data_IF_292742415497
#
_entry.id   IF_292742415497
#
_cell.length_a   1.000
_cell.length_b   1.000
_cell.length_c   1.000
_cell.angle_alpha   90.00
_cell.angle_beta   90.00
_cell.angle_gamma   90.00
#
_symmetry.space_group_name_H-M   'P 1'
#
loop_
_entity.id
_entity.type
_entity.pdbx_description
1 polymer ?
#
# COMPACT_ATOMS: atom_id res chain seq x y z
N UNK A 1 2.05 -9.80 10.60
CA UNK A 1 0.85 -9.19 9.99
C UNK A 1 0.06 -10.82 9.58
N UNK A 2 -0.88 -11.15 10.40
CA UNK A 2 -1.90 -12.56 10.09
C UNK A 2 -1.78 -12.87 8.67
N UNK A 3 -1.81 -12.54 7.71
CA UNK A 3 -1.51 -13.08 6.53
C UNK A 3 -0.45 -12.99 5.83
N UNK A 4 0.64 -13.24 6.20
CA UNK A 4 2.01 -13.02 5.82
C UNK A 4 2.37 -14.36 5.42
N UNK A 5 3.35 -14.82 4.33
CA UNK A 5 3.27 -16.10 4.01
C UNK A 5 2.05 -17.19 3.24
N UNK A 6 1.43 -16.44 3.60
CA UNK A 6 -0.04 -17.06 3.25
C UNK A 6 -0.77 -17.06 1.53
N UNK A 7 -0.89 -18.18 0.52
CA UNK A 7 -0.73 -17.86 -0.84
C UNK A 7 -2.48 -17.32 -1.01
N UNK A 8 -2.15 -15.71 -0.85
CA UNK A 8 -3.22 -15.00 -1.16
C UNK A 8 -2.80 -13.53 -0.98
N UNK A 9 -3.04 -13.05 -2.19
CA UNK A 9 -2.40 -11.76 -2.93
C UNK A 9 -3.22 -10.55 -1.68
N UNK A 10 -2.22 -9.94 -0.89
CA UNK A 10 -2.67 -8.57 0.03
C UNK A 10 -2.84 -7.59 -0.73
N UNK A 11 -4.31 -6.77 -0.88
CA UNK A 11 -4.57 -5.65 -1.39
C UNK A 11 -4.85 -4.75 -0.54
N UNK A 12 -4.03 -3.78 -0.33
CA UNK A 12 -4.35 -2.29 0.52
C UNK A 12 -5.39 -1.37 -0.60
N UNK A 13 -6.63 -1.25 0.00
CA UNK A 13 -7.28 -0.34 -0.47
C UNK A 13 -7.81 1.00 0.86
N UNK A 14 -7.85 2.06 0.28
CA UNK A 14 -8.23 3.44 0.71
C UNK A 14 -8.41 4.44 0.51
N UNK A 15 -8.48 5.09 0.41
CA UNK A 15 -8.75 6.71 0.01
C UNK A 15 -7.64 7.02 0.01
N UNK A 16 -7.39 8.19 -0.90
CA UNK A 16 -5.91 8.41 -1.62
C UNK A 16 -5.27 9.63 -0.11
N UNK A 17 -4.09 9.48 -0.16
CA UNK A 17 -3.10 9.75 1.39
C UNK A 17 -3.84 9.18 2.36
N UNK A 18 -4.28 8.54 2.95
CA UNK A 18 -4.67 7.49 4.21
C UNK A 18 -3.83 6.82 4.43
N UNK A 19 -2.11 6.67 3.52
CA UNK A 19 -1.31 5.89 3.94
C UNK A 19 -0.63 4.84 3.66
N UNK A 20 -1.75 4.25 2.90
CA UNK A 20 -0.98 3.10 1.77
C UNK A 20 0.55 3.08 1.69
N UNK A 21 0.99 4.06 1.20
CA UNK A 21 2.30 3.27 0.41
C UNK A 21 3.27 3.69 1.97
N UNK A 22 2.91 4.68 2.72
CA UNK A 22 3.67 4.53 4.11
C UNK A 22 3.59 3.10 5.24
N UNK A 23 2.53 2.44 4.82
CA UNK A 23 2.08 1.13 5.23
C UNK A 23 2.78 0.04 4.45
N UNK A 24 3.13 0.03 3.06
CA UNK A 24 4.18 -0.50 2.93
C UNK A 24 5.54 -0.22 3.12
N UNK A 25 6.24 0.87 2.99
CA UNK A 25 7.40 1.12 3.28
C UNK A 25 7.60 0.54 4.91
N UNK A 26 6.65 0.37 5.49
CA UNK A 26 6.86 0.36 7.05
C UNK A 26 6.82 -1.29 7.75
N UNK A 27 6.11 -2.23 6.39
CA UNK A 27 6.13 -3.66 5.84
C UNK A 27 7.44 -3.73 5.69
N UNK A 28 7.87 -3.24 4.66
CA UNK A 28 9.42 -3.31 3.74
C UNK A 28 10.57 -3.31 4.84
N UNK A 29 10.36 -2.84 5.86
CA UNK A 29 11.49 -2.33 6.81
C UNK A 29 11.45 -3.44 8.45
N UNK A 30 9.83 -4.00 7.92
CA UNK A 30 9.98 -4.97 9.06
C UNK A 30 9.93 -6.37 8.53
N UNK A 31 9.91 -6.64 6.98
CA UNK A 31 10.22 -7.61 6.93
C UNK A 31 12.18 -7.85 6.98
N UNK A 32 12.83 -6.68 6.31
CA UNK A 32 14.50 -6.27 6.72
C UNK A 32 14.54 -6.48 8.39
N UNK A 33 13.96 -6.07 9.24
CA UNK A 33 14.27 -6.47 10.27
C UNK A 33 13.64 -7.85 11.05
N UNK A 34 13.01 -8.69 10.30
CA UNK A 34 13.11 -9.84 10.58
C UNK A 34 13.69 -11.17 9.84
N UNK A 35 15.26 -10.75 9.29
CA UNK A 35 16.02 -11.07 8.66
C UNK A 35 15.75 -11.77 7.19
N UNK A 36 14.69 -10.75 6.44
CA UNK A 36 14.43 -10.77 5.11
C UNK A 36 15.91 -10.80 4.53
N UNK A 37 16.03 -11.23 3.19
CA UNK A 37 17.68 -10.56 2.81
C UNK A 37 17.08 -9.44 1.90
N UNK A 38 17.27 -8.38 1.57
CA UNK A 38 16.85 -7.80 0.69
C UNK A 38 17.20 -7.54 -0.63
N UNK A 39 17.42 -8.81 -1.18
CA UNK A 39 17.09 -9.14 -3.07
C UNK A 39 16.29 -10.19 -2.35
N UNK A 40 15.48 -10.62 -1.68
CA UNK A 40 14.09 -11.32 -1.87
C UNK A 40 13.31 -9.87 -1.79
N UNK A 41 13.51 -9.07 -1.56
CA UNK A 41 11.94 -7.96 -1.52
C UNK A 41 12.01 -6.78 -2.86
N UNK A 42 10.88 -6.96 -3.51
CA UNK A 42 11.03 -6.04 -4.63
C UNK A 42 10.12 -5.35 -4.76
N UNK A 43 10.37 -3.77 -4.21
CA UNK A 43 9.41 -2.56 -4.08
C UNK A 43 9.47 -1.74 -5.22
N UNK A 44 8.08 -1.70 -5.34
CA UNK A 44 7.95 -0.65 -6.26
C UNK A 44 6.98 -0.36 -6.56
N UNK A 45 7.14 1.81 -6.29
CA UNK A 45 5.86 2.45 -6.65
C UNK A 45 5.81 3.23 -8.21
N UNK A 46 4.86 2.40 -8.87
CA UNK A 46 4.70 1.93 -10.61
C UNK A 46 4.12 3.81 -10.86
N UNK A 47 3.87 4.81 -9.74
CA UNK A 47 3.38 6.03 -10.48
C UNK A 47 5.01 7.05 -10.74
N UNK A 48 6.16 5.78 -9.94
CA UNK A 48 7.56 6.49 -9.99
C UNK A 48 7.86 6.67 -11.65
N UNK A 49 8.33 7.98 -12.56
CA UNK A 49 8.68 7.88 -13.42
C UNK A 49 10.06 6.78 -14.00
N UNK A 50 10.65 6.41 -13.22
CA UNK A 50 11.49 5.33 -13.08
C UNK A 50 10.93 3.78 -13.68
N UNK A 51 9.53 3.75 -13.81
CA UNK A 51 8.83 2.60 -14.27
C UNK A 51 7.86 2.66 -15.20
N UNK A 52 7.70 4.18 -16.12
CA UNK A 52 6.93 4.70 -16.94
C UNK A 52 6.90 3.62 -18.39
N UNK A 53 7.78 3.14 -18.88
CA UNK A 53 8.15 2.08 -19.80
C UNK A 53 7.29 0.53 -19.15
N UNK A 54 7.16 0.50 -17.94
CA UNK A 54 5.96 -0.77 -17.52
C UNK A 54 4.95 -0.97 -18.14
N UNK A 55 4.12 -0.16 -18.88
CA UNK A 55 3.19 -0.26 -18.50
C UNK A 55 1.76 -1.32 -18.93
N UNK A 56 2.56 -1.90 -19.91
CA UNK A 56 2.01 -3.37 -20.31
C UNK A 56 2.45 -4.58 -19.22
N UNK A 57 1.43 -5.41 -18.94
CA UNK A 57 1.71 -6.51 -18.25
C UNK A 57 2.73 -7.59 -18.82
N UNK A 58 2.55 -7.66 -19.76
CA UNK A 58 3.85 -8.68 -20.43
C UNK A 58 5.33 -8.17 -19.97
N UNK A 59 5.45 -7.04 -19.99
CA UNK A 59 6.67 -5.80 -20.08
C UNK A 59 6.95 -5.87 -18.53
N UNK A 60 6.27 -5.45 -17.70
CA UNK A 60 5.99 -5.58 -16.15
C UNK A 60 6.23 -6.56 -15.81
N UNK A 61 5.62 -8.09 -15.69
CA UNK A 61 6.02 -9.46 -16.24
C UNK A 61 7.41 -9.81 -16.14
N UNK A 62 7.88 -9.26 -17.27
CA UNK A 62 9.10 -9.81 -17.78
C UNK A 62 10.44 -9.10 -16.46
N UNK A 63 9.86 -8.01 -16.85
CA UNK A 63 10.94 -7.02 -15.29
C UNK A 63 10.87 -7.73 -14.27
N UNK A 64 9.70 -7.98 -13.77
CA UNK A 64 9.80 -8.59 -12.34
C UNK A 64 10.61 -9.97 -12.26
N UNK A 65 10.05 -10.83 -13.35
CA UNK A 65 10.25 -12.08 -13.19
C UNK A 65 11.82 -12.37 -13.37
N UNK A 66 12.80 -11.19 -13.90
CA UNK A 66 14.76 -11.45 -13.92
C UNK A 66 15.47 -10.67 -12.56
N UNK A 67 14.26 -10.29 -11.65
CA UNK A 67 14.40 -9.93 -10.67
C UNK A 67 13.73 -10.54 -9.21
N UNK A 68 13.13 -11.35 -9.54
CA UNK A 68 12.58 -12.85 -8.33
C UNK A 68 13.82 -13.17 -8.40
N UNK A 69 13.84 -13.49 -6.94
CA UNK A 69 15.33 -14.07 -6.09
C UNK A 69 15.35 -15.78 -6.26
N UNK A 70 16.22 -16.28 -6.75
CA UNK A 70 16.60 -17.49 -7.43
C UNK A 70 16.61 -18.25 -6.22
N UNK A 71 16.72 -18.35 -4.94
CA UNK A 71 16.26 -18.83 -3.71
C UNK A 71 15.48 -18.56 -2.51
N UNK A 72 14.67 -19.30 -1.68
CA UNK A 72 13.40 -18.68 -0.89
C UNK A 72 12.58 -17.58 -1.37
N UNK A 73 11.40 -17.67 -0.34
CA UNK A 73 10.59 -16.84 -1.04
C UNK A 73 10.60 -15.30 -1.15
N UNK A 74 10.34 -14.44 -2.50
CA UNK A 74 10.23 -12.77 -3.09
C UNK A 74 8.91 -12.84 -2.23
N UNK A 75 8.98 -11.33 -2.07
CA UNK A 75 8.05 -10.43 -1.39
C UNK A 75 8.01 -9.02 -2.79
N UNK A 76 6.81 -9.40 -3.43
CA UNK A 76 6.85 -8.44 -4.05
C UNK A 76 5.81 -7.35 -3.78
N UNK A 77 6.20 -5.93 -3.67
CA UNK A 77 5.16 -5.13 -2.47
C UNK A 77 4.78 -4.22 -3.99
N UNK A 78 4.09 -3.69 -4.86
CA UNK A 78 3.43 -2.82 -5.80
C UNK A 78 2.77 -2.26 -5.57
N UNK A 79 2.77 -0.64 -5.40
CA UNK A 79 2.74 0.65 -4.99
C UNK A 79 1.73 1.33 -6.32
N UNK A 80 0.37 1.83 -6.34
CA UNK A 80 -0.31 1.98 -7.19
C UNK A 80 -0.21 1.19 -9.04
N UNK A 81 -0.93 -0.19 -8.07
CA UNK A 81 -0.39 -1.24 -9.70
C UNK A 81 -1.55 -0.85 -11.07
N UNK A 82 -2.33 -0.14 -10.22
CA UNK A 82 -3.53 0.61 -11.70
C UNK A 82 -3.00 1.07 -12.58
N UNK A 83 -1.71 1.05 -12.29
CA UNK A 83 -0.67 2.16 -13.84
C UNK A 83 -0.37 1.33 -14.54
N UNK A 84 -0.55 -0.16 -14.29
CA UNK A 84 0.13 -0.94 -15.61
C UNK A 84 -1.73 -2.22 -15.97
N UNK A 85 -1.54 -1.59 -17.59
CA UNK A 85 -2.62 -2.40 -18.13
C UNK A 85 -2.59 -3.94 -18.12
N UNK A 86 -3.94 -4.49 -17.40
CA UNK A 86 -3.65 -5.75 -17.24
C UNK A 86 -2.91 -7.00 -16.44
N UNK A 87 -2.56 -5.68 -15.46
CA UNK A 87 -1.81 -6.34 -14.45
C UNK A 87 -2.33 -7.63 -13.43
N UNK A 88 -3.63 -7.74 -13.22
CA UNK A 88 -4.15 -8.66 -12.76
C UNK A 88 -3.58 -10.29 -13.32
N UNK A 89 -3.25 -10.26 -14.80
CA UNK A 89 -2.67 -11.25 -15.52
C UNK A 89 -1.47 -11.56 -14.88
N UNK A 90 -0.30 -10.36 -15.11
CA UNK A 90 0.84 -10.44 -14.41
C UNK A 90 1.24 -11.00 -12.84
N UNK A 91 -0.04 -10.53 -11.70
CA UNK A 91 -0.06 -10.93 -10.32
C UNK A 91 -0.75 -12.45 -10.50
N UNK A 92 -1.26 -13.21 -11.30
CA UNK A 92 -1.88 -14.04 -11.12
C UNK A 92 -0.68 -15.14 -11.91
N UNK A 93 -0.13 -15.09 -12.27
CA UNK A 93 1.37 -15.49 -13.56
C UNK A 93 2.49 -15.75 -12.13
N UNK A 94 2.63 -14.55 -11.36
CA UNK A 94 3.79 -14.69 -10.76
C UNK A 94 3.31 -15.53 -8.98
N UNK A 95 2.26 -15.82 -9.25
CA UNK A 95 1.82 -16.54 -7.91
C UNK A 95 1.81 -17.68 -8.43
N UNK A 96 1.60 -18.46 -9.51
CA UNK A 96 1.80 -19.72 -10.32
C UNK A 96 2.88 -20.20 -10.49
N UNK A 97 3.96 -19.02 -10.97
CA UNK A 97 5.36 -19.52 -11.20
C UNK A 97 6.20 -19.59 -10.57
N UNK A 98 6.24 -18.72 -9.36
CA UNK A 98 6.84 -18.39 -8.36
C UNK A 98 6.95 -18.42 -6.82
N UNK A 99 7.13 -18.83 -5.99
CA UNK A 99 7.33 -18.66 -4.80
C UNK A 99 7.60 -17.13 -3.99
N UNK A 100 6.37 -16.89 -4.27
CA UNK A 100 5.70 -15.16 -3.89
C UNK A 100 4.92 -15.22 -2.53
N UNK A 101 5.19 -13.50 -2.15
CA UNK A 101 4.10 -13.56 -1.65
C UNK A 101 3.83 -11.63 -1.77
N UNK A 102 3.12 -11.94 -2.02
CA UNK A 102 2.42 -10.78 -2.71
C UNK A 102 1.63 -9.10 -2.32
N UNK A 103 2.06 -8.08 -2.40
CA UNK A 103 1.12 -7.08 -1.35
C UNK A 103 0.54 -5.56 -2.48
N UNK A 104 -0.19 -5.63 -2.88
CA UNK A 104 -0.69 -4.45 -4.05
C UNK A 104 -1.55 -3.08 -2.97
N UNK A 105 -1.00 -2.01 -3.92
CA UNK A 105 -2.58 -0.93 -3.44
C UNK A 105 -2.49 -0.69 -4.99
N UNK A 106 -3.80 0.48 -5.15
CA UNK A 106 -4.36 1.02 -5.61
C UNK A 106 -5.42 1.83 -5.36
N UNK A 107 -6.32 2.39 -5.99
CA UNK A 107 -7.07 3.01 -5.96
C UNK A 107 -8.07 2.43 -5.86
N UNK A 108 -9.42 2.37 -5.12
CA UNK A 108 -10.62 1.36 -4.54
C UNK A 108 -11.17 1.33 -5.95
N UNK A 109 -11.58 1.89 -6.83
CA UNK A 109 -12.46 1.84 -7.94
C UNK A 109 -11.90 0.91 -9.35
N UNK A 110 -10.53 0.67 -9.17
CA UNK A 110 -9.70 -0.35 -10.31
C UNK A 110 -9.36 -1.37 -9.90
N UNK A 111 -9.21 -1.73 -8.23
CA UNK A 111 -8.84 -2.78 -7.64
C UNK A 111 -9.87 -3.54 -7.21
N UNK A 112 -10.97 -3.53 -6.89
CA UNK A 112 -12.00 -4.30 -6.98
C UNK A 112 -13.08 -4.46 -8.25
N UNK A 113 -12.57 -3.92 -9.13
CA UNK A 113 -13.39 -4.71 -10.33
C UNK A 113 -14.00 -5.83 -10.70
N UNK A 114 -14.85 -6.15 -11.33
CA UNK A 114 -15.64 -7.48 -11.42
C UNK A 114 -14.55 -8.29 -12.17
N UNK A 115 -13.53 -7.74 -13.17
CA UNK A 115 -12.87 -8.51 -14.00
C UNK A 115 -11.31 -9.22 -12.70
N UNK A 116 -11.16 -8.39 -11.99
CA UNK A 116 -9.89 -8.63 -10.78
C UNK A 116 -11.14 -10.00 -10.20
N UNK A 117 -12.44 -9.48 -9.49
CA UNK A 117 -12.71 -10.62 -8.84
C UNK A 117 -13.03 -11.64 -9.20
N UNK A 118 -13.39 -11.84 -10.21
CA UNK A 118 -13.24 -13.26 -11.05
C UNK A 118 -11.59 -14.04 -11.86
N UNK A 119 -10.64 -13.27 -12.24
CA UNK A 119 -9.17 -13.69 -12.19
C UNK A 119 -8.91 -14.37 -10.98
N UNK A 120 -8.58 -13.43 -9.97
CA UNK A 120 -8.30 -13.71 -8.23
C UNK A 120 -9.03 -15.31 -8.09
N UNK A 121 -10.71 -15.01 -8.18
CA UNK A 121 -11.37 -16.02 -7.73
C UNK A 121 -11.13 -16.79 -5.93
N UNK A 122 -11.30 -15.19 -5.87
CA UNK A 122 -11.39 -15.69 -4.04
C UNK A 122 -9.57 -15.50 -3.61
N UNK A 123 -9.04 -16.04 -4.07
CA UNK A 123 -7.22 -15.87 -3.57
C UNK A 123 -6.86 -14.65 -2.84
N UNK A 124 -7.54 -13.45 -2.44
CA UNK A 124 -7.03 -12.08 -2.14
C UNK A 124 -7.48 -11.61 -0.63
N UNK A 125 -7.32 -11.31 0.44
CA UNK A 125 -7.57 -10.75 1.26
C UNK A 125 -7.16 -9.29 1.01
N UNK A 126 -8.25 -8.00 1.40
CA UNK A 126 -8.40 -6.93 1.39
C UNK A 126 -8.19 -6.55 2.67
N UNK A 127 -7.34 -5.41 3.00
CA UNK A 127 -6.81 -4.35 4.15
C UNK A 127 -7.00 -2.85 3.46
N UNK A 128 -8.48 -3.02 4.19
CA UNK A 128 -9.03 -1.62 4.18
C UNK A 128 -8.36 -0.76 5.09
N UNK A 129 -7.97 0.16 4.32
CA UNK A 129 -7.27 1.61 4.93
C UNK A 129 -8.43 2.78 5.21
N UNK A 130 -8.47 3.16 6.20
CA UNK A 130 -9.66 4.41 6.92
C UNK A 130 -9.09 5.69 7.19
N UNK A 131 -8.76 6.61 7.32
CA UNK A 131 -8.30 7.62 7.79
C UNK A 131 -8.32 7.55 9.39
N UNK A 132 -7.33 7.90 10.31
CA UNK A 132 -7.25 8.01 11.75
C UNK A 132 -8.59 7.79 12.26
N UNK A 133 -8.86 7.39 12.92
CA UNK A 133 -9.83 7.62 14.38
C UNK A 133 -9.39 8.66 15.01
N UNK A 134 -10.53 9.27 16.25
CA UNK A 134 -10.00 10.06 16.93
C UNK A 134 -8.96 9.68 17.88
N UNK A 135 -8.97 8.72 18.24
CA UNK A 135 -7.66 7.49 19.19
C UNK A 135 -6.51 8.02 18.29
N UNK A 136 -6.72 6.67 17.30
CA UNK A 136 -5.63 6.96 16.61
C UNK A 136 -4.65 8.51 15.59
N UNK A 137 -5.58 9.84 15.81
CA UNK A 137 -5.07 11.10 15.67
C UNK A 137 -4.75 11.32 16.83
N UNK A 138 -5.30 10.94 18.17
CA UNK A 138 -4.77 11.50 19.48
C UNK A 138 -3.12 11.06 19.40
N UNK A 139 -2.92 9.91 19.08
CA UNK A 139 -1.32 9.14 18.99
C UNK A 139 -0.60 9.09 17.76
N UNK A 140 -1.51 9.52 17.16
CA UNK A 140 -0.48 10.57 15.83
C UNK A 140 0.28 11.28 15.80
N UNK A 141 -0.45 12.52 16.54
CA UNK A 141 -0.10 13.61 16.53
C UNK A 141 0.38 14.12 17.99
N UNK A 142 1.30 15.45 18.15
CA UNK A 142 1.86 15.72 18.88
C UNK A 142 1.46 16.94 19.29
N UNK A 143 0.44 17.32 20.44
CA UNK A 143 -0.28 18.23 20.85
C UNK A 143 0.60 18.88 22.10
N UNK A 144 0.60 20.13 22.12
CA UNK A 144 1.30 21.02 23.33
C UNK A 144 0.41 20.54 24.64
N UNK A 145 0.99 20.21 26.17
CA UNK A 145 0.50 19.39 26.97
C UNK A 145 -0.62 20.52 27.47
N UNK A 146 -0.82 21.76 27.03
CA UNK A 146 -2.09 22.68 27.66
C UNK A 146 -3.26 22.63 26.73
N UNK A 147 -3.36 21.90 25.49
CA UNK A 147 -4.26 21.61 24.80
C UNK A 147 -5.41 20.55 25.25
N UNK A 148 -6.77 21.06 25.75
CA UNK A 148 -7.76 20.06 26.46
C UNK A 148 -8.17 18.77 25.18
N UNK A 149 -8.96 17.95 25.29
CA UNK A 149 -9.49 17.14 24.89
C UNK A 149 -10.48 17.31 24.06
N UNK A 150 -10.83 18.28 24.12
CA UNK A 150 -12.26 19.24 23.68
C UNK A 150 -11.81 19.66 22.39
N UNK A 151 -10.62 20.55 22.50
CA UNK A 151 -9.82 21.11 21.65
C UNK A 151 -9.11 20.37 20.13
N UNK A 152 -8.46 18.99 20.80
CA UNK A 152 -8.13 18.24 19.95
C UNK A 152 -8.97 17.52 19.12
N UNK A 153 -10.41 17.66 19.98
CA UNK A 153 -11.89 16.55 19.12
C UNK A 153 -11.94 17.74 18.02
N UNK A 154 -11.95 19.16 18.39
CA UNK A 154 -12.60 20.30 17.39
C UNK A 154 -11.32 20.28 15.99
N UNK A 155 -10.11 20.02 16.56
CA UNK A 155 -9.61 20.06 15.26
C UNK A 155 -9.51 18.59 14.28
N UNK A 156 -9.57 17.84 15.21
CA UNK A 156 -10.46 16.02 14.30
C UNK A 156 -11.33 16.42 13.41
N UNK A 157 -12.63 17.49 14.16
CA UNK A 157 -13.84 17.53 13.35
C UNK A 157 -13.72 18.63 12.18
N UNK A 158 -12.49 19.91 12.25
CA UNK A 158 -12.24 20.31 11.34
C UNK A 158 -11.43 19.67 10.40
N UNK A 159 -10.14 19.43 10.50
CA UNK A 159 -9.38 18.62 9.81
C UNK A 159 -9.37 17.51 9.17
N UNK A 160 -9.92 16.27 10.06
CA UNK A 160 -10.36 14.96 9.94
C UNK A 160 -9.42 14.29 10.24
N UNK A 161 -9.24 12.78 9.91
CA UNK A 161 -8.47 12.01 10.01
C UNK A 161 -6.98 11.74 9.42
N UNK A 162 -6.71 12.24 8.68
CA UNK A 162 -5.85 12.35 7.07
C UNK A 162 -4.53 12.49 7.69
N UNK A 163 -3.58 11.25 7.60
CA UNK A 163 -2.18 11.48 8.22
C UNK A 163 -1.58 12.42 8.06
N UNK A 164 -1.60 13.11 6.61
CA UNK A 164 -0.79 14.27 6.01
C UNK A 164 -1.03 15.30 6.39
N UNK A 165 -1.67 15.67 7.45
CA UNK A 165 -1.83 16.73 7.85
C UNK A 165 -0.95 17.36 9.25
N UNK A 166 0.01 16.03 9.39
CA UNK A 166 1.36 16.20 10.23
C UNK A 166 1.98 16.89 9.86
N UNK A 167 2.22 17.05 8.42
CA UNK A 167 3.29 17.70 7.67
C UNK A 167 2.59 19.28 7.59
N UNK A 168 1.40 19.44 7.66
CA UNK A 168 0.80 20.56 7.08
C UNK A 168 0.78 21.21 8.65
N UNK A 169 0.70 20.77 9.64
CA UNK A 169 0.77 21.50 10.83
C UNK A 169 -0.32 22.10 11.53
N UNK A 170 -1.85 21.44 10.82
CA UNK A 170 -3.19 21.94 10.83
C UNK A 170 -3.12 23.49 10.27
N UNK A 171 -2.28 23.55 8.63
CA UNK A 171 -2.94 24.80 8.33
C UNK A 171 -3.86 24.42 7.28
N UNK A 172 -5.05 25.81 7.85
CA UNK A 172 -6.26 25.32 7.05
C UNK A 172 -6.14 25.56 5.24
N UNK A 173 -5.40 26.59 5.29
CA UNK A 173 -4.82 26.91 3.50
C UNK A 173 -4.32 25.64 2.75
N UNK A 174 -3.25 25.03 3.71
CA UNK A 174 -3.07 23.65 3.17
C UNK A 174 -3.69 22.34 3.13
N UNK A 175 -4.46 22.01 4.03
CA UNK A 175 -5.46 21.10 4.77
C UNK A 175 -6.54 20.60 3.87
N UNK A 176 -7.31 21.98 3.25
CA UNK A 176 -8.53 22.16 2.52
C UNK A 176 -7.59 21.51 1.19
N UNK A 177 -6.82 21.37 0.70
CA UNK A 177 -6.42 21.11 -0.57
C UNK A 177 -5.66 19.54 -0.85
N UNK A 178 -5.69 18.95 0.55
CA UNK A 178 -5.23 17.67 0.73
C UNK A 178 -6.67 16.41 0.53
#
# INVERSE_FOLDING_TARGET
IQNKDVDLVKIVTGIRRCGKSSLLDLFHQHLLNHGVADSNIIHMNLESLRYRDLKDYLVFYDYVSERIAKSGKTYLIFDELQVIEHWEKAIESFRLDFDVDIYITGSNAYLLSTEFSTLLSGRYVEIRMLPLSFKEFLDFYEFAPDISIEEKFQKYLQFGGMPILREYRFNEARSIQA
#
